data_IF_894041525278
#
_entry.id   IF_894041525278
#
_cell.length_a   1.000
_cell.length_b   1.000
_cell.length_c   1.000
_cell.angle_alpha   90.00
_cell.angle_beta   90.00
_cell.angle_gamma   90.00
#
_symmetry.space_group_name_H-M   'P 1'
#
loop_
_entity.id
_entity.type
_entity.pdbx_description
1 polymer ?
#
# COMPACT_ATOMS: atom_id res chain seq x y z
N UNK A 1 -41.86 -21.66 -48.55
CA UNK A 1 -40.50 -21.66 -48.94
C UNK A 1 -39.60 -20.41 -47.66
N UNK A 2 -38.76 -21.75 -47.53
CA UNK A 2 -37.96 -21.42 -46.49
C UNK A 2 -37.02 -20.27 -47.09
N UNK A 3 -36.68 -19.31 -45.91
CA UNK A 3 -35.92 -18.10 -46.34
C UNK A 3 -34.19 -18.66 -45.60
N UNK A 4 -33.42 -19.41 -46.14
CA UNK A 4 -32.02 -19.26 -45.30
C UNK A 4 -31.46 -18.32 -45.69
N UNK A 5 -31.13 -17.69 -44.15
CA UNK A 5 -30.44 -16.93 -43.35
C UNK A 5 -29.37 -17.66 -43.39
N UNK A 6 -28.11 -17.14 -44.05
CA UNK A 6 -26.94 -17.13 -44.54
C UNK A 6 -26.05 -16.70 -43.49
N UNK A 7 -25.52 -17.43 -42.23
CA UNK A 7 -24.87 -16.71 -41.36
C UNK A 7 -23.96 -16.42 -41.92
N UNK A 8 -23.55 -15.13 -41.53
CA UNK A 8 -22.00 -14.13 -41.56
C UNK A 8 -20.85 -15.04 -41.26
N UNK A 9 -20.18 -15.68 -41.89
CA UNK A 9 -19.25 -16.28 -40.95
C UNK A 9 -18.48 -15.19 -40.88
N UNK A 10 -18.51 -14.80 -39.44
CA UNK A 10 -17.34 -13.97 -38.82
C UNK A 10 -15.70 -14.72 -39.69
N UNK A 11 -15.05 -13.94 -39.96
CA UNK A 11 -13.93 -14.46 -40.61
C UNK A 11 -13.11 -14.74 -39.76
N UNK A 12 -13.00 -15.66 -38.73
CA UNK A 12 -11.71 -15.89 -37.91
C UNK A 12 -10.07 -16.08 -38.41
N UNK A 13 -9.45 -14.78 -38.12
CA UNK A 13 -8.62 -14.35 -38.80
C UNK A 13 -7.08 -15.38 -38.09
N UNK A 14 -6.65 -15.82 -38.91
CA UNK A 14 -5.38 -17.27 -38.82
C UNK A 14 -4.33 -16.03 -37.72
N UNK A 15 -3.49 -16.85 -36.90
CA UNK A 15 -2.51 -16.07 -35.94
C UNK A 15 -1.77 -15.85 -37.00
N UNK A 16 -1.32 -16.20 -38.23
CA UNK A 16 -0.78 -15.11 -39.46
C UNK A 16 -0.71 -14.00 -39.90
N UNK A 17 -2.29 -14.31 -40.27
CA UNK A 17 -3.15 -13.02 -40.69
C UNK A 17 -2.76 -11.68 -39.97
N UNK A 18 -2.98 -12.27 -38.27
CA UNK A 18 -3.12 -11.51 -37.32
C UNK A 18 -1.96 -10.92 -36.95
N UNK A 19 -0.55 -11.46 -37.28
CA UNK A 19 0.70 -11.08 -36.97
C UNK A 19 1.06 -9.86 -38.38
N UNK A 20 0.42 -9.88 -39.88
CA UNK A 20 0.87 -9.40 -40.72
C UNK A 20 -0.01 -7.94 -40.20
N UNK A 21 -1.37 -8.03 -40.33
CA UNK A 21 -1.74 -6.81 -39.72
C UNK A 21 -1.56 -6.03 -38.76
N UNK A 22 -0.98 -6.83 -37.52
CA UNK A 22 -0.15 -6.15 -36.61
C UNK A 22 1.40 -5.43 -37.04
N UNK A 23 1.80 -6.13 -37.80
CA UNK A 23 3.22 -5.64 -38.59
C UNK A 23 3.01 -4.15 -39.03
N UNK A 24 1.76 -4.60 -40.51
CA UNK A 24 1.85 -3.26 -41.26
C UNK A 24 1.01 -2.07 -40.34
N UNK A 25 0.07 -2.54 -39.56
CA UNK A 25 -0.41 -1.18 -38.63
C UNK A 25 0.47 -0.79 -37.34
N UNK A 26 2.03 -1.19 -37.39
CA UNK A 26 2.81 -0.57 -36.83
C UNK A 26 3.59 0.21 -37.90
N UNK A 27 3.76 -0.21 -39.01
CA UNK A 27 4.92 0.71 -40.30
C UNK A 27 3.79 1.60 -40.41
N UNK A 28 2.35 1.62 -40.50
CA UNK A 28 1.24 2.87 -40.84
C UNK A 28 1.49 3.48 -39.38
N UNK A 29 1.74 3.11 -38.30
CA UNK A 29 2.08 4.47 -37.07
C UNK A 29 0.91 4.08 -36.13
N UNK A 30 0.32 3.65 -36.13
CA UNK A 30 -0.89 3.20 -35.79
C UNK A 30 -0.69 2.81 -34.01
N UNK A 31 -1.28 3.01 -33.53
CA UNK A 31 -1.02 2.87 -31.63
C UNK A 31 -2.00 1.53 -31.52
N UNK A 32 -1.19 0.93 -30.45
CA UNK A 32 -1.12 -0.39 -30.14
C UNK A 32 -2.43 -0.83 -30.10
N UNK A 33 -2.76 0.21 -28.65
CA UNK A 33 -4.35 0.01 -27.96
C UNK A 33 -5.35 0.21 -29.22
N UNK A 34 -5.22 1.02 -30.31
CA UNK A 34 -6.49 1.05 -31.64
C UNK A 34 -6.16 -0.07 -32.26
N UNK A 35 -5.05 -0.75 -32.81
CA UNK A 35 -5.11 -1.78 -32.83
C UNK A 35 -5.70 -3.37 -32.35
N UNK A 36 -5.34 -3.12 -31.10
CA UNK A 36 -6.04 -4.53 -30.36
C UNK A 36 -7.20 -4.14 -30.66
N UNK A 37 -7.58 -3.16 -30.28
CA UNK A 37 -9.65 -2.85 -30.56
C UNK A 37 -9.81 -3.03 -31.82
N UNK A 38 -9.34 -2.88 -33.32
CA UNK A 38 -9.57 -3.55 -34.68
C UNK A 38 -9.56 -5.04 -34.23
N UNK A 39 -8.47 -5.53 -33.51
CA UNK A 39 -8.43 -6.90 -33.76
C UNK A 39 -9.43 -7.66 -33.29
N UNK A 40 -9.51 -7.40 -31.70
CA UNK A 40 -11.13 -7.64 -31.20
C UNK A 40 -12.44 -7.70 -31.43
N UNK A 41 -12.41 -6.36 -32.77
CA UNK A 41 -13.64 -6.27 -33.21
C UNK A 41 -13.90 -7.12 -34.35
N UNK A 42 -12.82 -7.57 -34.87
CA UNK A 42 -12.53 -8.66 -36.16
C UNK A 42 -12.68 -10.08 -35.72
N UNK A 43 -12.56 -10.48 -34.22
CA UNK A 43 -13.08 -11.57 -33.71
C UNK A 43 -11.71 -12.43 -33.83
N UNK A 44 -10.90 -11.65 -32.99
CA UNK A 44 -9.32 -12.19 -32.37
C UNK A 44 -9.62 -12.51 -31.30
N UNK A 45 -9.26 -13.71 -30.34
CA UNK A 45 -9.40 -14.19 -29.28
C UNK A 45 -8.21 -14.01 -28.58
N UNK A 46 -8.60 -13.67 -27.33
CA UNK A 46 -7.14 -13.44 -25.84
C UNK A 46 -5.93 -14.35 -26.71
N UNK A 47 -6.17 -15.55 -26.59
CA UNK A 47 -5.52 -16.30 -26.68
C UNK A 47 -4.61 -16.38 -27.61
N UNK A 48 -5.64 -16.36 -29.27
CA UNK A 48 -4.91 -15.54 -30.31
C UNK A 48 -4.00 -14.55 -30.34
N UNK A 49 -4.18 -13.77 -29.71
CA UNK A 49 -3.54 -12.06 -29.41
C UNK A 49 -1.76 -12.93 -28.62
N UNK A 50 -2.49 -13.87 -27.41
CA UNK A 50 -1.08 -14.02 -27.02
C UNK A 50 -0.31 -14.87 -27.92
N UNK A 51 -0.62 -15.72 -28.39
CA UNK A 51 0.19 -16.62 -29.17
C UNK A 51 1.09 -15.93 -30.70
N UNK A 52 0.26 -14.84 -30.92
CA UNK A 52 0.84 -13.96 -31.70
C UNK A 52 1.31 -12.66 -31.29
N UNK A 53 1.59 -12.40 -29.88
CA UNK A 53 2.42 -11.54 -29.37
C UNK A 53 3.84 -12.42 -29.02
N UNK A 54 3.77 -13.40 -28.93
CA UNK A 54 4.86 -14.28 -28.26
C UNK A 54 5.73 -14.79 -30.05
N UNK A 55 5.03 -15.02 -31.32
CA UNK A 55 5.71 -15.04 -32.03
C UNK A 55 6.17 -13.63 -32.85
N UNK A 56 5.67 -12.85 -32.35
CA UNK A 56 6.36 -11.65 -33.05
C UNK A 56 7.57 -11.34 -32.15
N UNK A 57 7.57 -10.97 -30.98
CA UNK A 57 8.64 -10.81 -29.77
C UNK A 57 9.81 -11.95 -30.13
N UNK A 58 9.54 -13.02 -30.57
CA UNK A 58 10.67 -14.19 -30.75
C UNK A 58 11.04 -13.52 -31.91
N UNK A 59 10.50 -13.40 -32.72
CA UNK A 59 11.12 -12.94 -34.20
C UNK A 59 11.91 -11.76 -34.29
N UNK A 60 11.32 -10.49 -33.65
CA UNK A 60 12.10 -9.25 -33.04
C UNK A 60 13.10 -9.77 -32.49
N UNK A 61 13.41 -10.78 -31.58
CA UNK A 61 14.65 -11.05 -30.77
C UNK A 61 15.74 -11.58 -31.21
N UNK A 62 15.43 -12.53 -32.49
CA UNK A 62 16.47 -13.09 -33.48
C UNK A 62 17.41 -11.95 -34.24
N UNK A 63 16.27 -10.48 -34.70
CA UNK A 63 16.84 -9.84 -35.71
C UNK A 63 17.91 -8.54 -34.48
N UNK A 64 17.79 -8.41 -33.26
CA UNK A 64 19.04 -7.84 -32.54
C UNK A 64 20.50 -8.69 -32.21
N UNK A 65 20.44 -9.48 -33.08
CA UNK A 65 21.72 -10.43 -32.63
C UNK A 65 22.74 -9.59 -33.49
N UNK A 66 22.53 -8.56 -34.75
CA UNK A 66 23.38 -8.10 -35.39
C UNK A 66 23.57 -6.73 -35.22
N UNK A 67 22.92 -5.82 -34.40
CA UNK A 67 23.56 -4.78 -33.88
C UNK A 67 24.00 -4.75 -33.07
N UNK A 68 25.59 -4.10 -32.80
CA UNK A 68 26.33 -3.54 -32.29
C UNK A 68 26.10 -2.65 -30.90
N UNK A 69 26.31 -3.05 -29.94
CA UNK A 69 26.42 -2.05 -28.89
C UNK A 69 25.23 -2.04 -27.52
N UNK A 70 25.11 -2.26 -26.70
CA UNK A 70 24.14 -2.01 -25.53
C UNK A 70 23.02 -0.90 -25.69
N UNK A 71 21.87 -1.91 -25.47
CA UNK A 71 20.15 -1.85 -24.59
C UNK A 71 19.40 -3.00 -23.94
N UNK A 72 20.28 -4.36 -23.88
CA UNK A 72 19.92 -5.17 -23.84
C UNK A 72 18.65 -5.15 -22.34
N UNK A 73 19.41 -4.24 -21.53
CA UNK A 73 18.80 -4.63 -20.24
C UNK A 73 17.87 -4.29 -19.32
N UNK A 74 17.07 -3.53 -20.35
CA UNK A 74 15.27 -2.74 -19.70
C UNK A 74 13.89 -3.40 -19.90
N UNK A 75 13.77 -4.69 -21.23
CA UNK A 75 12.81 -5.48 -21.04
C UNK A 75 12.77 -6.46 -20.61
N UNK A 76 13.26 -7.04 -20.09
CA UNK A 76 13.12 -8.46 -19.30
C UNK A 76 12.77 -8.22 -17.63
N UNK A 77 12.07 -7.33 -17.20
CA UNK A 77 11.71 -7.17 -15.94
C UNK A 77 9.78 -6.56 -15.65
N UNK A 78 8.91 -6.93 -16.42
CA UNK A 78 7.86 -6.59 -16.74
C UNK A 78 6.67 -7.90 -16.88
N UNK A 79 7.20 -8.88 -17.01
CA UNK A 79 6.17 -10.02 -17.37
C UNK A 79 6.38 -11.23 -16.32
N UNK A 80 6.34 -10.94 -14.90
CA UNK A 80 5.92 -12.40 -14.06
C UNK A 80 5.36 -11.26 -12.53
N UNK A 81 4.41 -10.65 -12.60
CA UNK A 81 3.29 -11.23 -11.40
C UNK A 81 1.77 -11.00 -11.59
N UNK A 82 1.58 -12.50 -12.21
CA UNK A 82 0.33 -12.60 -11.68
C UNK A 82 0.33 -14.22 -11.52
N UNK A 83 -0.64 -14.05 -10.29
CA UNK A 83 -0.88 -15.43 -9.66
C UNK A 83 0.20 -16.09 -8.56
N UNK A 84 0.43 -16.55 -7.82
CA UNK A 84 -0.35 -17.33 -6.76
C UNK A 84 -0.18 -16.31 -5.42
N UNK A 85 -1.31 -16.97 -4.88
CA UNK A 85 -1.84 -16.49 -2.94
C UNK A 85 -0.68 -16.95 -2.16
N UNK A 86 -0.97 -16.45 -0.83
CA UNK A 86 -0.62 -16.98 0.56
C UNK A 86 0.92 -17.51 1.05
N UNK A 87 1.72 -16.60 1.39
CA UNK A 87 2.36 -16.37 2.84
C UNK A 87 2.74 -15.45 3.03
N UNK A 88 2.30 -14.58 4.44
CA UNK A 88 3.10 -14.79 5.69
C UNK A 88 4.52 -14.04 5.87
N UNK A 89 4.59 -13.11 5.98
CA UNK A 89 5.71 -13.18 6.94
C UNK A 89 7.20 -12.90 6.04
N UNK A 90 7.22 -11.72 5.38
CA UNK A 90 8.59 -11.00 4.96
C UNK A 90 8.95 -9.61 4.80
N UNK A 91 9.16 -8.96 6.07
CA UNK A 91 9.63 -7.72 5.89
C UNK A 91 11.40 -7.71 5.11
N UNK A 92 11.19 -7.49 4.03
CA UNK A 92 11.95 -7.30 3.26
C UNK A 92 11.84 -5.82 2.65
N UNK A 93 12.69 -4.66 3.09
CA UNK A 93 13.01 -3.27 2.68
C UNK A 93 12.92 -3.21 0.70
N UNK A 94 11.66 -3.20 0.70
CA UNK A 94 11.75 -3.02 -1.09
C UNK A 94 13.24 -2.32 -1.42
N UNK A 95 13.59 -2.47 -2.57
CA UNK A 95 14.35 -1.56 -3.21
C UNK A 95 14.46 -0.18 -3.21
N UNK A 96 13.42 0.53 -2.60
CA UNK A 96 12.53 1.74 -2.73
C UNK A 96 13.95 2.38 -1.63
N UNK A 97 14.44 2.07 -0.72
CA UNK A 97 15.88 2.29 0.05
C UNK A 97 16.94 3.26 -0.58
N UNK A 98 17.12 2.76 -1.62
CA UNK A 98 18.22 3.53 -2.75
C UNK A 98 18.00 4.48 -3.83
N UNK A 99 16.15 5.14 -3.38
CA UNK A 99 16.20 6.27 -3.64
C UNK A 99 15.84 7.77 -2.82
N UNK A 100 16.97 7.93 -1.68
CA UNK A 100 17.08 8.22 -0.29
C UNK A 100 17.44 9.88 -0.77
N UNK A 101 17.46 10.39 -2.31
CA UNK A 101 17.78 11.42 -2.53
C UNK A 101 16.63 12.39 -2.29
N UNK A 102 15.23 11.93 -2.13
CA UNK A 102 13.74 12.77 -1.62
C UNK A 102 12.90 12.33 -0.64
N UNK A 103 14.04 11.93 0.20
CA UNK A 103 12.79 11.04 1.51
C UNK A 103 12.31 12.53 2.06
N UNK A 104 11.78 12.89 2.24
CA UNK A 104 10.64 13.83 2.91
C UNK A 104 10.74 12.71 4.83
N UNK A 105 11.28 13.93 5.55
CA UNK A 105 11.23 13.60 7.12
C UNK A 105 9.95 12.85 7.78
N UNK A 106 9.70 11.75 8.38
CA UNK A 106 8.99 11.70 8.63
C UNK A 106 7.61 10.57 7.87
N UNK A 107 8.03 10.27 6.29
CA UNK A 107 7.46 9.81 5.49
C UNK A 107 6.85 8.36 5.80
N UNK A 108 7.82 7.53 6.14
CA UNK A 108 7.97 6.18 6.47
C UNK A 108 6.47 5.98 7.99
N UNK A 109 6.25 6.99 8.72
CA UNK A 109 5.93 6.93 9.95
C UNK A 109 4.12 7.44 9.42
N UNK A 110 3.99 7.81 8.10
CA UNK A 110 2.63 8.43 7.86
C UNK A 110 1.56 7.47 6.78
N UNK A 111 2.81 7.04 5.95
CA UNK A 111 2.09 5.85 4.98
C UNK A 111 1.75 4.49 5.21
N UNK A 112 1.64 4.37 6.73
CA UNK A 112 1.10 2.79 6.66
C UNK A 112 -0.44 2.41 6.17
N UNK A 113 -0.74 1.06 6.05
CA UNK A 113 -2.26 0.60 5.56
C UNK A 113 -2.63 0.87 6.95
N UNK A 114 -2.23 0.87 8.18
CA UNK A 114 -3.01 0.97 9.62
C UNK A 114 -2.07 1.91 10.44
N UNK A 115 -2.80 3.25 9.82
CA UNK A 115 -1.85 4.44 10.31
C UNK A 115 -2.69 4.41 11.71
N UNK A 116 -2.40 4.16 13.19
CA UNK A 116 -3.38 5.13 14.18
C UNK A 116 -2.05 5.97 15.51
N UNK A 117 -2.58 7.01 15.49
CA UNK A 117 -1.99 7.76 16.74
C UNK A 117 -2.17 7.49 18.34
N UNK A 118 -3.16 6.46 18.43
CA UNK A 118 -3.93 6.16 19.54
C UNK A 118 -2.81 6.17 20.53
N UNK A 119 -2.22 6.53 21.61
CA UNK A 119 -1.69 5.65 22.73
C UNK A 119 -2.15 4.62 23.30
N UNK A 120 -1.35 3.45 23.61
CA UNK A 120 -2.01 1.84 24.05
C UNK A 120 -2.69 2.95 25.96
N UNK A 121 -4.32 2.48 25.98
CA UNK A 121 -4.72 3.43 27.18
C UNK A 121 -4.55 2.77 28.38
N UNK A 122 -3.80 1.79 28.43
CA UNK A 122 -3.80 1.26 29.73
C UNK A 122 -2.34 0.77 30.06
N UNK A 123 -0.91 1.87 30.52
CA UNK A 123 0.02 1.84 31.12
C UNK A 123 0.05 2.26 32.07
N UNK A 124 1.01 1.58 32.91
CA UNK A 124 1.64 1.87 34.04
C UNK A 124 1.97 3.54 34.42
N UNK A 125 1.43 4.24 35.17
CA UNK A 125 2.62 5.33 35.16
C UNK A 125 3.57 5.28 36.05
N UNK A 126 5.07 5.91 35.14
CA UNK A 126 6.55 5.23 35.34
C UNK A 126 6.11 5.80 36.85
N UNK A 127 7.42 5.27 37.24
CA UNK A 127 7.90 6.03 39.13
C UNK A 127 8.58 7.62 38.84
N UNK A 128 8.74 7.91 37.78
CA UNK A 128 9.30 9.14 37.69
C UNK A 128 8.49 9.78 36.56
N UNK A 129 7.24 9.69 36.60
CA UNK A 129 5.98 10.36 36.10
C UNK A 129 5.75 11.95 37.18
N UNK A 130 5.81 12.90 36.88
CA UNK A 130 5.60 13.88 37.50
C UNK A 130 3.96 14.29 37.39
N UNK A 131 3.45 14.31 38.13
CA UNK A 131 1.94 14.90 38.30
C UNK A 131 1.74 16.52 37.67
N UNK A 132 0.58 16.77 36.92
CA UNK A 132 0.02 17.93 36.46
C UNK A 132 -1.19 18.03 36.18
N UNK A 133 -1.65 19.05 35.80
CA UNK A 133 -2.97 19.64 35.80
C UNK A 133 -3.42 18.38 34.99
N UNK A 134 -4.95 18.14 35.12
CA UNK A 134 -5.59 17.35 34.61
C UNK A 134 -5.63 15.45 34.84
N UNK A 135 -4.52 15.16 35.45
CA UNK A 135 -4.30 14.18 36.29
C UNK A 135 -5.31 13.68 37.11
N UNK A 136 -5.81 12.43 37.26
CA UNK A 136 -6.65 11.93 38.44
C UNK A 136 -5.96 11.40 39.52
N UNK A 137 -6.00 11.66 40.59
CA UNK A 137 -5.17 10.92 41.85
C UNK A 137 -6.45 10.26 42.66
N UNK A 138 -6.05 9.03 43.21
CA UNK A 138 -6.83 8.29 43.89
C UNK A 138 -6.49 8.19 44.99
N UNK A 139 -6.59 8.59 46.03
CA UNK A 139 -6.41 8.67 47.54
C UNK A 139 -6.83 7.45 48.40
N UNK A 140 -6.51 6.67 49.06
CA UNK A 140 -7.21 5.66 50.06
C UNK A 140 -6.70 5.92 51.08
N UNK A 141 -7.77 5.92 52.13
CA UNK A 141 -6.86 6.04 53.76
C UNK A 141 -7.87 5.34 54.23
N UNK A 142 -6.91 4.51 54.88
CA UNK A 142 -6.63 3.24 55.70
C UNK A 142 -6.83 3.54 57.65
N UNK A 143 -7.13 2.74 58.56
CA UNK A 143 -7.29 2.80 59.63
C UNK A 143 -7.99 2.87 60.41
N UNK A 144 -8.20 4.11 61.40
CA UNK A 144 -9.26 4.25 62.30
C UNK A 144 -10.70 4.75 61.46
N UNK A 145 -10.40 5.42 60.25
CA UNK A 145 -11.44 6.37 59.68
C UNK A 145 -11.21 5.78 57.91
N UNK A 146 -11.87 5.12 57.45
CA UNK A 146 -11.37 4.71 56.26
C UNK A 146 -11.85 5.42 55.37
N UNK A 147 -11.69 5.56 53.87
CA UNK A 147 -11.91 7.08 52.77
C UNK A 147 -11.31 7.02 51.56
N UNK A 148 -12.15 6.72 50.00
CA UNK A 148 -11.49 7.00 49.32
C UNK A 148 -11.39 8.17 48.34
N UNK A 149 -10.53 8.99 48.18
CA UNK A 149 -10.93 10.26 47.55
C UNK A 149 -10.50 10.26 46.22
N UNK A 150 -11.59 10.43 45.12
CA UNK A 150 -10.98 10.56 43.50
C UNK A 150 -10.97 12.23 43.37
N UNK A 151 -9.88 13.26 43.19
CA UNK A 151 -9.91 14.14 42.05
C UNK A 151 -9.07 14.71 41.31
N UNK A 152 -9.81 15.12 40.40
CA UNK A 152 -8.83 15.94 39.30
C UNK A 152 -7.40 17.00 39.42
N UNK A 153 -6.30 17.06 39.38
CA UNK A 153 -5.17 17.94 40.03
C UNK A 153 -5.68 19.20 39.12
N UNK A 154 -6.01 20.57 39.73
CA UNK A 154 -6.42 21.48 39.18
C UNK A 154 -5.67 22.32 38.05
N UNK A 155 -5.89 23.47 37.56
CA UNK A 155 -4.75 24.02 36.63
C UNK A 155 -4.20 24.59 36.97
N UNK A 156 -3.97 25.06 38.16
CA UNK A 156 -3.09 25.75 39.57
C UNK A 156 -2.27 24.53 40.06
N UNK A 157 -2.55 22.86 39.76
CA UNK A 157 -1.62 22.43 40.33
C UNK A 157 -1.78 21.97 41.82
N UNK A 158 -3.21 22.09 42.04
CA UNK A 158 -3.67 21.37 43.63
C UNK A 158 -4.91 20.39 43.47
N UNK A 159 -5.28 19.99 44.52
CA UNK A 159 -6.37 19.36 45.19
C UNK A 159 -6.85 19.85 45.96
N UNK A 160 -7.98 19.68 46.35
CA UNK A 160 -8.74 19.88 47.83
C UNK A 160 -9.23 18.83 48.63
N UNK A 161 -8.67 18.35 49.41
CA UNK A 161 -8.95 17.22 50.54
C UNK A 161 -9.55 17.67 51.92
N UNK A 162 -10.62 16.91 51.51
CA UNK A 162 -12.05 17.84 52.89
C UNK A 162 -11.11 17.15 54.43
N UNK A 163 -11.40 18.60 55.35
CA UNK A 163 -10.70 18.70 56.34
C UNK A 163 -8.99 19.37 56.31
N UNK A 164 -8.81 19.26 55.06
CA UNK A 164 -7.15 19.32 55.37
C UNK A 164 -6.93 20.62 54.33
N UNK A 165 -7.86 20.63 53.16
CA UNK A 165 -7.64 21.89 52.54
C UNK A 165 -6.87 21.82 51.29
N UNK A 166 -6.01 23.20 50.44
CA UNK A 166 -5.60 22.99 48.71
C UNK A 166 -4.61 21.96 49.22
N UNK A 167 -4.05 21.05 48.32
CA UNK A 167 -3.11 20.32 48.64
C UNK A 167 -1.87 20.77 46.87
N UNK A 168 -0.76 21.39 46.92
CA UNK A 168 -0.01 21.16 45.77
C UNK A 168 0.31 19.92 45.35
N UNK A 169 0.44 19.48 44.20
CA UNK A 169 1.03 18.27 43.52
C UNK A 169 1.90 18.66 42.56
N UNK A 170 2.01 19.83 42.34
CA UNK A 170 2.74 19.94 40.65
C UNK A 170 3.84 19.37 40.68
N UNK A 171 4.56 18.73 39.43
CA UNK A 171 5.71 18.44 39.41
C UNK A 171 6.23 17.23 40.65
N UNK A 172 5.17 17.03 41.24
CA UNK A 172 5.32 15.94 42.00
C UNK A 172 5.70 14.37 41.92
N UNK A 173 6.62 13.64 42.14
CA UNK A 173 6.19 12.42 41.85
C UNK A 173 5.13 11.49 42.49
N UNK A 174 4.57 10.23 41.95
CA UNK A 174 3.73 9.87 42.90
C UNK A 174 4.12 8.88 44.54
N UNK A 175 5.85 9.26 44.91
CA UNK A 175 5.93 8.79 45.84
C UNK A 175 6.74 9.90 46.55
N UNK A 176 6.84 11.62 46.22
CA UNK A 176 6.84 12.69 47.07
C UNK A 176 5.68 13.24 47.39
N UNK A 177 4.13 12.71 46.81
CA UNK A 177 2.93 13.25 46.99
C UNK A 177 2.51 12.37 48.03
#
# INVERSE_FOLDING_TARGET
>A
MLGVFSPLMAQNMSDSQVLEYVKDGIRQGKEQKQLASELARRGVTKEQATRVKQLYEQQNNVNASNATGTDVNESRLREEMKENTSDMLEDHPSTQDLARGNQVFGRNIFNTRNLTFEPSVNIATPLNYRLGPGDEVIIDIWGASQNTIRQQISPDGTINIQKIGPVNLNGLTIAEA
#
